data_IF_792825363421
#
_entry.id   IF_792825363421
#
_cell.length_a   1.000
_cell.length_b   1.000
_cell.length_c   1.000
_cell.angle_alpha   90.00
_cell.angle_beta   90.00
_cell.angle_gamma   90.00
#
_symmetry.space_group_name_H-M   'P 1'
#
loop_
_entity.id
_entity.type
_entity.pdbx_description
1 polymer ?
#
# COMPACT_ATOMS: atom_id res chain seq x y z
N UNK A 1 10.41 -0.72 -4.33
CA UNK A 1 10.52 -0.18 -3.07
C UNK A 1 9.37 -0.52 -2.16
N UNK A 2 8.53 0.40 -2.04
CA UNK A 2 7.24 0.47 -1.09
C UNK A 2 6.79 -1.34 -0.94
N UNK A 3 6.97 -2.22 -1.95
CA UNK A 3 6.44 -3.49 -1.67
C UNK A 3 7.34 -4.31 -1.01
N UNK A 4 8.98 -4.14 -0.71
CA UNK A 4 9.66 -4.55 0.47
C UNK A 4 9.44 -3.73 1.60
N UNK A 5 9.00 -2.72 1.80
CA UNK A 5 8.62 -2.35 3.07
C UNK A 5 7.57 -2.28 3.69
N UNK A 6 6.42 -2.92 3.01
CA UNK A 6 5.10 -3.59 3.08
C UNK A 6 5.02 -4.84 3.68
N UNK A 7 6.12 -5.92 3.16
CA UNK A 7 6.27 -7.61 3.30
C UNK A 7 5.72 -7.99 2.40
N UNK A 8 7.02 -8.84 1.94
CA UNK A 8 6.92 -10.02 0.94
C UNK A 8 6.18 -10.87 1.58
N UNK A 9 4.66 -10.91 0.68
CA UNK A 9 3.90 -12.01 0.71
C UNK A 9 3.46 -11.93 -0.22
N UNK A 10 3.60 -13.08 -0.49
CA UNK A 10 3.16 -13.94 -2.07
C UNK A 10 1.59 -14.13 -1.96
N UNK A 11 0.94 -13.27 -2.87
CA UNK A 11 0.07 -13.33 -3.68
C UNK A 11 -0.78 -14.41 -4.26
N UNK A 12 -1.73 -14.75 -3.43
CA UNK A 12 -2.56 -16.22 -3.94
C UNK A 12 -3.99 -15.65 -4.91
N UNK A 13 -3.65 -15.36 -6.38
CA UNK A 13 -4.52 -14.75 -6.80
C UNK A 13 -5.70 -15.66 -7.10
N UNK A 14 -5.51 -16.81 -7.29
CA UNK A 14 -7.05 -17.52 -6.91
C UNK A 14 -7.88 -17.91 -5.38
N UNK A 15 -7.37 -17.85 -4.59
CA UNK A 15 -7.64 -17.21 -3.06
C UNK A 15 -8.65 -15.85 -3.23
N UNK A 16 -7.93 -14.93 -3.61
CA UNK A 16 -8.61 -13.51 -4.11
C UNK A 16 -9.76 -13.65 -5.17
N UNK A 17 -9.82 -14.41 -6.16
CA UNK A 17 -10.83 -14.63 -7.22
C UNK A 17 -12.38 -15.31 -6.73
N UNK A 18 -11.81 -16.07 -5.94
CA UNK A 18 -13.06 -17.15 -4.88
C UNK A 18 -13.67 -16.40 -4.00
N UNK A 19 -12.73 -15.61 -3.41
CA UNK A 19 -13.55 -14.66 -2.13
C UNK A 19 -14.02 -13.76 -2.86
N UNK A 20 -13.60 -12.86 -3.37
CA UNK A 20 -15.21 -11.72 -4.69
C UNK A 20 -15.63 -12.71 -5.18
N UNK A 21 -15.79 -14.06 -5.52
CA UNK A 21 -16.64 -14.61 -6.64
C UNK A 21 -16.38 -14.58 -7.95
N UNK A 22 -15.05 -14.53 -8.24
CA UNK A 22 -14.90 -13.30 -9.70
C UNK A 22 -15.59 -12.36 -9.90
N UNK A 23 -15.92 -11.49 -8.87
CA UNK A 23 -16.76 -9.87 -9.18
C UNK A 23 -16.00 -8.86 -9.13
N UNK A 24 -16.37 -8.14 -9.94
CA UNK A 24 -16.01 -6.90 -9.37
C UNK A 24 -16.45 -6.36 -7.90
N UNK A 25 -15.97 -5.78 -7.00
CA UNK A 25 -16.60 -5.53 -5.52
C UNK A 25 -17.00 -4.34 -6.16
N UNK A 26 -17.22 -3.48 -6.64
CA UNK A 26 -17.73 -2.61 -6.79
C UNK A 26 -19.25 -2.57 -7.26
N UNK A 27 -19.20 -3.07 -8.50
CA UNK A 27 -20.42 -3.29 -9.51
C UNK A 27 -20.66 -4.33 -9.51
N UNK A 28 -20.50 -5.27 -8.83
CA UNK A 28 -20.44 -6.65 -9.48
C UNK A 28 -20.42 -7.62 -10.54
N UNK A 29 -19.80 -6.50 -11.82
CA UNK A 29 -19.50 -7.22 -12.49
C UNK A 29 -18.52 -8.83 -12.99
N UNK A 30 -19.33 -9.48 -13.47
CA UNK A 30 -18.74 -11.14 -13.66
C UNK A 30 -17.19 -10.89 -14.33
N UNK A 31 -16.01 -11.37 -13.94
CA UNK A 31 -15.03 -11.09 -14.12
C UNK A 31 -14.42 -12.83 -14.68
N UNK A 32 -14.81 -13.66 -14.39
CA UNK A 32 -14.81 -15.14 -14.47
C UNK A 32 -13.81 -15.56 -16.08
N UNK A 33 -14.29 -14.96 -16.66
CA UNK A 33 -14.35 -14.97 -17.99
C UNK A 33 -13.31 -14.08 -18.62
N UNK A 34 -12.77 -13.44 -17.76
CA UNK A 34 -11.37 -12.02 -17.70
C UNK A 34 -10.36 -13.14 -17.86
N UNK A 35 -9.40 -13.46 -18.81
CA UNK A 35 -7.93 -13.60 -18.48
C UNK A 35 -7.07 -12.38 -17.95
N UNK A 36 -6.73 -11.48 -18.65
CA UNK A 36 -5.92 -10.21 -18.56
C UNK A 36 -6.14 -9.87 -16.90
N UNK A 37 -5.11 -10.02 -16.71
CA UNK A 37 -4.60 -9.04 -15.44
C UNK A 37 -5.22 -7.65 -15.44
N UNK A 38 -5.18 -6.87 -16.53
CA UNK A 38 -5.40 -5.30 -16.64
C UNK A 38 -6.87 -5.30 -16.37
N UNK A 39 -7.77 -6.53 -16.95
CA UNK A 39 -8.90 -6.15 -17.21
C UNK A 39 -9.00 -6.66 -15.90
N UNK A 40 -9.21 -7.42 -15.19
CA UNK A 40 -9.12 -7.73 -13.85
C UNK A 40 -7.95 -7.61 -12.76
N UNK A 41 -8.16 -6.24 -12.00
CA UNK A 41 -6.48 -5.60 -11.66
C UNK A 41 -6.95 -6.30 -9.98
N UNK A 42 -6.08 -6.67 -9.22
CA UNK A 42 -6.41 -7.08 -7.80
C UNK A 42 -5.50 -5.39 -7.50
N UNK A 43 -6.42 -4.69 -6.71
CA UNK A 43 -6.04 -3.29 -6.10
C UNK A 43 -5.82 -3.62 -4.62
N UNK A 44 -5.04 -2.66 -4.10
CA UNK A 44 -4.75 -2.37 -2.35
C UNK A 44 -6.24 -1.92 -1.58
N UNK A 45 -6.50 -2.87 -0.68
CA UNK A 45 -7.84 -2.59 -0.36
C UNK A 45 -7.42 -1.33 0.76
N UNK A 46 -6.03 -1.55 1.58
CA UNK A 46 -5.25 -0.31 2.37
C UNK A 46 -4.29 0.28 0.94
N UNK A 47 -4.12 0.97 0.94
CA UNK A 47 -3.39 1.67 -0.46
C UNK A 47 -1.65 1.49 0.12
N UNK A 48 -1.34 1.07 -0.89
CA UNK A 48 0.76 1.26 -0.73
C UNK A 48 1.00 2.71 -0.63
N UNK A 49 0.38 4.09 -0.68
CA UNK A 49 0.81 5.07 -0.17
C UNK A 49 1.02 5.28 0.98
N UNK A 50 0.15 4.32 1.82
CA UNK A 50 0.22 4.54 3.34
C UNK A 50 0.93 3.54 4.22
N UNK A 51 1.80 2.48 2.82
CA UNK A 51 2.67 1.20 3.33
C UNK A 51 2.32 -0.29 3.95
N UNK A 52 0.95 0.00 3.09
CA UNK A 52 -0.04 -1.56 3.42
C UNK A 52 0.50 -2.16 1.85
N UNK A 53 0.93 -3.76 1.91
CA UNK A 53 1.47 -4.07 0.89
C UNK A 53 0.03 -5.00 -0.16
N UNK A 54 0.41 -5.31 -1.04
CA UNK A 54 -0.54 -6.03 -1.66
C UNK A 54 -0.46 -7.59 -1.59
N UNK A 55 -0.72 -7.93 -0.63
CA UNK A 55 -0.77 -9.58 -0.40
C UNK A 55 -2.87 -10.07 -0.70
N UNK A 56 -2.36 -11.15 -0.16
CA UNK A 56 -3.74 -12.41 -0.37
C UNK A 56 -4.68 -11.53 1.15
N UNK A 57 -4.49 -10.87 1.99
CA UNK A 57 -5.87 -10.17 3.10
C UNK A 57 -5.87 -8.87 2.72
N UNK A 58 -4.92 -8.23 1.59
CA UNK A 58 -5.25 -6.53 1.89
C UNK A 58 -5.43 -6.31 -0.16
N UNK A 59 -5.97 -7.69 -0.71
CA UNK A 59 -6.20 -7.67 -2.29
C UNK A 59 -7.64 -7.06 -2.44
N UNK A 60 -8.06 -6.14 -3.12
CA UNK A 60 -9.68 -6.31 -3.53
C UNK A 60 -9.61 -6.80 -4.92
N UNK A 61 -10.55 -7.60 -5.35
CA UNK A 61 -11.01 -7.45 -6.83
C UNK A 61 -11.49 -6.56 -6.95
N UNK A 62 -11.14 -6.16 -8.36
CA UNK A 62 -12.32 -5.03 -9.04
C UNK A 62 -11.87 -5.28 -10.37
N UNK A 63 -12.71 -4.42 -11.08
CA UNK A 63 -12.89 -4.43 -12.78
C UNK A 63 -11.89 -2.97 -13.40
N UNK A 64 -11.31 -2.87 -14.43
CA UNK A 64 -9.79 -1.94 -14.46
C UNK A 64 -10.87 -0.47 -14.33
N UNK A 65 -12.21 -0.49 -14.65
CA UNK A 65 -12.86 0.98 -14.70
C UNK A 65 -12.67 1.69 -13.02
N UNK A 66 -13.37 0.28 -12.05
CA UNK A 66 -13.19 1.14 -10.51
C UNK A 66 -12.13 0.88 -10.08
N UNK A 67 -11.01 0.15 -10.48
CA UNK A 67 -9.90 0.11 -10.03
C UNK A 67 -9.07 1.27 -10.52
N UNK A 68 -9.63 1.88 -11.11
CA UNK A 68 -9.04 3.52 -11.95
C UNK A 68 -9.74 4.28 -11.45
N UNK A 69 -10.71 4.65 -10.64
CA UNK A 69 -11.55 5.36 -9.83
C UNK A 69 -10.94 5.48 -8.36
N UNK A 70 -10.69 4.28 -8.00
CA UNK A 70 -10.25 3.93 -6.71
C UNK A 70 -9.05 4.64 -6.65
N UNK A 71 -7.74 4.52 -7.52
CA UNK A 71 -6.47 4.88 -7.94
C UNK A 71 -6.00 5.05 -6.17
N UNK A 72 -6.03 3.79 -5.51
CA UNK A 72 -5.16 4.20 -4.40
C UNK A 72 -5.82 5.23 -3.30
N UNK A 73 -7.00 5.59 -3.51
CA UNK A 73 -7.54 6.49 -2.46
C UNK A 73 -8.25 5.29 -1.57
N UNK A 74 -8.03 6.06 0.14
CA UNK A 74 -8.61 4.82 1.10
C UNK A 74 -9.70 4.79 1.09
N UNK A 75 -10.34 3.78 1.69
CA UNK A 75 -11.67 2.70 1.15
C UNK A 75 -12.60 4.09 1.53
N UNK A 76 -12.41 4.95 2.77
CA UNK A 76 -13.80 5.37 2.42
C UNK A 76 -13.74 6.67 1.77
N UNK A 77 -12.94 7.24 1.06
CA UNK A 77 -12.85 7.93 0.48
C UNK A 77 -12.97 7.97 -0.90
N UNK A 78 -13.88 6.34 -1.13
CA UNK A 78 -14.43 5.83 -2.65
C UNK A 78 -15.92 5.00 -2.19
N UNK A 79 -15.50 3.96 -1.37
CA UNK A 79 -16.78 3.05 -1.10
C UNK A 79 -18.04 3.92 -0.19
N UNK A 80 -19.18 3.78 -0.31
CA UNK A 80 -20.24 4.08 0.72
C UNK A 80 -20.12 2.85 1.73
N UNK A 81 -21.07 3.78 2.80
CA UNK A 81 -20.72 3.09 4.57
C UNK A 81 -21.78 1.53 3.91
N UNK A 82 -22.06 0.87 3.11
CA UNK A 82 -22.75 -0.49 3.34
C UNK A 82 -21.54 -1.36 2.20
N UNK A 83 -21.26 -0.70 1.50
CA UNK A 83 -19.76 -1.28 0.84
C UNK A 83 -18.98 -1.60 1.25
N UNK A 84 -18.48 -0.29 2.60
CA UNK A 84 -17.24 -0.90 3.36
C UNK A 84 -18.32 -1.79 4.42
N UNK A 85 -18.64 -2.14 5.00
CA UNK A 85 -19.38 -3.30 5.89
C UNK A 85 -19.39 -4.11 5.12
N UNK A 86 -19.65 -4.24 3.57
CA UNK A 86 -19.17 -5.76 2.80
C UNK A 86 -18.15 -6.20 2.64
N UNK A 87 -17.07 -5.31 2.49
CA UNK A 87 -15.85 -5.07 1.98
C UNK A 87 -14.92 -5.44 3.87
N UNK A 88 -15.42 -5.34 4.45
CA UNK A 88 -14.95 -5.45 6.15
C UNK A 88 -15.35 -7.13 6.63
N UNK A 89 -16.68 -7.57 5.99
CA UNK A 89 -16.99 -9.08 6.21
C UNK A 89 -15.84 -10.05 4.75
N UNK A 90 -15.90 -9.56 3.87
CA UNK A 90 -15.23 -10.18 2.72
C UNK A 90 -13.42 -9.79 3.43
N UNK A 91 -13.05 -8.89 3.48
CA UNK A 91 -11.49 -9.55 3.40
C UNK A 91 -11.17 -9.32 5.16
N UNK A 92 -11.75 -9.17 6.02
CA UNK A 92 -11.63 -9.46 7.65
C UNK A 92 -11.20 -7.85 8.35
N UNK A 93 -10.74 -7.11 7.34
CA UNK A 93 -10.47 -5.79 8.10
C UNK A 93 -11.87 -5.43 8.44
N UNK A 94 -10.81 -4.73 9.58
CA UNK A 94 -12.51 -4.28 10.80
C UNK A 94 -12.72 -3.17 9.62
N UNK A 95 -14.45 -2.51 10.37
CA UNK A 95 -15.09 -1.58 9.62
C UNK A 95 -14.16 -0.21 10.08
N UNK A 96 -14.09 -0.25 11.28
CA UNK A 96 -13.71 1.39 12.22
C UNK A 96 -12.67 1.83 11.08
N UNK A 97 -11.63 0.25 10.51
CA UNK A 97 -10.11 1.26 9.71
C UNK A 97 -10.38 1.88 8.13
N UNK A 98 -11.75 0.62 8.24
CA UNK A 98 -12.22 1.09 6.86
C UNK A 98 -12.73 2.42 6.67
N UNK A 99 -13.76 2.58 7.39
CA UNK A 99 -14.03 4.19 7.65
C UNK A 99 -13.66 5.44 7.82
N UNK A 100 -12.40 4.93 9.04
CA UNK A 100 -11.76 5.95 9.73
C UNK A 100 -10.63 6.79 8.76
N UNK A 101 -10.31 7.24 9.34
CA UNK A 101 -8.95 8.01 8.62
C UNK A 101 -7.81 7.53 8.08
N UNK A 102 -7.33 7.74 7.19
CA UNK A 102 -6.00 6.95 6.76
C UNK A 102 -4.73 7.03 7.40
N UNK A 103 -3.71 5.94 7.69
CA UNK A 103 -2.95 5.99 8.63
C UNK A 103 -1.92 5.15 8.23
N UNK A 104 -0.63 5.01 8.20
CA UNK A 104 0.68 4.87 7.53
C UNK A 104 0.59 2.95 8.59
N UNK A 105 0.77 2.21 7.63
CA UNK A 105 1.02 0.49 8.06
C UNK A 105 2.14 0.36 9.39
N UNK A 106 1.19 0.19 10.16
CA UNK A 106 2.30 0.56 12.04
C UNK A 106 3.49 -0.64 12.02
N UNK A 107 3.33 -1.90 11.11
CA UNK A 107 4.12 -2.94 11.06
C UNK A 107 5.38 -1.89 10.02
N UNK A 108 5.34 -1.70 9.07
CA UNK A 108 6.19 -0.73 8.18
C UNK A 108 7.18 0.57 8.86
N UNK A 109 6.19 0.96 9.71
CA UNK A 109 6.73 2.20 10.39
C UNK A 109 7.78 1.67 11.52
N UNK A 110 7.37 0.48 12.23
CA UNK A 110 8.20 0.00 12.96
C UNK A 110 9.58 -0.54 12.34
N UNK A 111 9.72 -1.53 11.54
CA UNK A 111 10.52 -2.16 10.47
C UNK A 111 11.29 -0.58 10.11
N UNK A 112 10.99 0.24 10.06
CA UNK A 112 12.06 1.77 9.48
C UNK A 112 12.59 2.10 10.68
N UNK A 113 12.35 1.73 11.98
CA UNK A 113 13.01 2.33 13.01
C UNK A 113 14.44 1.46 12.96
N UNK A 114 14.49 0.28 12.30
CA UNK A 114 15.50 -0.17 12.37
C UNK A 114 16.36 -0.42 11.81
N UNK A 115 17.87 0.07 11.90
CA UNK A 115 18.62 0.33 11.13
C UNK A 115 19.07 -0.28 10.32
N UNK A 116 19.58 -1.84 9.96
CA UNK A 116 19.86 -3.16 9.39
C UNK A 116 18.41 -3.03 8.05
N UNK A 117 17.26 -2.61 8.37
CA UNK A 117 16.20 -2.36 7.62
C UNK A 117 16.38 -1.43 6.50
N UNK A 118 16.98 0.13 7.01
CA UNK A 118 17.20 1.24 6.46
C UNK A 118 18.39 1.06 5.76
N UNK A 119 19.74 0.86 6.49
CA UNK A 119 20.24 0.47 5.85
C UNK A 119 20.70 -0.44 4.11
N UNK A 120 19.74 -1.97 4.48
CA UNK A 120 19.65 -2.21 3.41
C UNK A 120 18.62 -1.57 2.41
N UNK A 121 17.37 -1.13 3.23
CA UNK A 121 16.78 -0.18 1.79
C UNK A 121 17.40 0.40 0.95
N UNK A 122 18.45 1.32 1.55
CA UNK A 122 19.12 2.24 1.30
C UNK A 122 20.20 1.59 -0.14
N UNK A 123 20.57 0.60 0.44
CA UNK A 123 21.89 -0.04 -0.52
C UNK A 123 20.64 -0.84 -1.93
N UNK A 124 19.83 -1.54 -1.21
CA UNK A 124 18.75 -2.10 -2.40
C UNK A 124 18.53 -0.80 -3.51
N UNK A 125 18.35 0.55 -3.32
CA UNK A 125 17.35 1.37 -4.00
C UNK A 125 18.88 2.56 -3.75
N UNK A 126 19.65 2.56 -3.67
CA UNK A 126 20.78 3.25 -4.23
C UNK A 126 21.00 4.16 -5.65
N UNK A 127 20.12 3.44 -6.68
CA UNK A 127 20.07 4.06 -8.13
C UNK A 127 19.00 4.76 -8.00
N UNK A 128 18.11 4.72 -7.01
CA UNK A 128 16.45 5.47 -7.14
C UNK A 128 16.28 6.41 -5.60
N UNK A 129 17.33 7.44 -5.51
CA UNK A 129 17.78 7.78 -4.04
C UNK A 129 16.62 8.94 -4.44
N UNK A 130 16.33 9.40 -4.86
CA UNK A 130 15.23 10.81 -5.18
C UNK A 130 14.05 9.46 -4.50
N UNK A 131 13.69 8.46 -4.75
CA UNK A 131 12.51 7.73 -4.57
C UNK A 131 12.17 7.81 -3.05
N UNK A 132 13.55 7.59 -2.95
CA UNK A 132 13.68 7.26 -1.38
C UNK A 132 13.47 8.41 -0.30
N UNK A 133 14.06 9.66 -0.77
CA UNK A 133 14.05 10.69 -0.21
C UNK A 133 12.56 11.45 -0.08
N UNK A 134 11.90 11.08 -1.24
CA UNK A 134 10.46 11.67 -1.79
C UNK A 134 9.42 10.98 -0.57
N UNK A 135 10.00 9.06 -0.27
CA UNK A 135 9.21 9.01 0.78
C UNK A 135 9.44 9.44 2.30
N UNK A 136 10.97 9.56 2.28
CA UNK A 136 11.34 9.98 3.57
C UNK A 136 10.55 11.49 3.95
N UNK A 137 10.56 12.32 3.14
CA UNK A 137 10.00 13.57 2.72
C UNK A 137 8.71 13.50 3.63
N UNK A 138 7.59 12.50 2.33
CA UNK A 138 6.21 12.28 2.91
C UNK A 138 6.15 12.05 4.20
N UNK A 139 6.53 10.82 4.73
CA UNK A 139 6.73 10.60 6.27
C UNK A 139 6.77 11.60 6.86
N UNK A 140 8.40 12.50 6.93
CA UNK A 140 8.07 13.87 7.73
C UNK A 140 6.99 14.63 8.19
N UNK A 141 6.76 15.26 6.14
CA UNK A 141 5.82 16.00 6.37
C UNK A 141 4.15 15.40 6.84
N UNK A 142 3.87 14.23 6.82
CA UNK A 142 2.58 13.97 7.53
C UNK A 142 2.20 13.04 8.73
N UNK A 143 3.63 12.81 9.04
CA UNK A 143 3.86 12.25 10.88
C UNK A 143 4.62 12.21 11.28
N UNK A 144 5.57 13.03 10.79
CA UNK A 144 6.53 13.48 11.63
C UNK A 144 8.00 13.02 11.94
N UNK A 145 7.52 11.61 11.23
CA UNK A 145 8.46 10.61 10.90
C UNK A 145 9.98 10.48 9.99
N UNK A 146 11.18 10.74 10.83
CA UNK A 146 12.29 10.47 9.47
C UNK A 146 13.28 8.99 9.87
N UNK A 147 12.72 8.51 8.57
CA UNK A 147 13.49 7.30 9.07
C UNK A 147 15.18 7.16 8.42
N UNK A 148 15.48 8.46 8.05
CA UNK A 148 17.28 8.63 7.90
C UNK A 148 17.93 8.56 9.15
N UNK A 149 16.72 8.99 10.23
CA UNK A 149 17.72 9.08 11.27
C UNK A 149 18.27 7.92 11.77
N UNK A 150 17.72 6.31 11.44
CA UNK A 150 17.96 5.39 12.00
C UNK A 150 18.95 4.54 11.14
N UNK A 151 19.53 5.38 9.99
CA UNK A 151 20.77 4.77 8.97
C UNK A 151 21.99 4.83 9.40
N UNK A 152 23.02 3.80 9.31
CA UNK A 152 24.24 4.14 9.79
C UNK A 152 25.57 4.59 8.78
N UNK A 153 24.47 4.43 7.22
CA UNK A 153 24.94 4.52 5.86
C UNK A 153 25.01 5.81 5.06
N UNK A 154 23.69 6.15 5.58
CA UNK A 154 23.54 7.32 4.60
C UNK A 154 24.71 8.69 4.83
N UNK A 155 24.79 9.26 3.56
CA UNK A 155 25.51 10.38 3.28
C UNK A 155 24.99 11.29 3.76
N UNK A 156 25.89 12.16 4.37
CA UNK A 156 25.32 14.04 4.93
C UNK A 156 24.84 14.68 3.35
N UNK A 157 25.51 13.99 2.30
CA UNK A 157 25.13 14.81 0.93
C UNK A 157 23.21 14.47 0.74
N UNK A 158 23.09 13.08 1.09
CA UNK A 158 21.53 12.47 1.01
C UNK A 158 21.07 13.29 1.61
N UNK A 159 20.80 13.06 2.84
CA UNK A 159 20.13 13.91 4.20
C UNK A 159 20.40 15.48 3.65
N UNK A 160 20.84 16.07 3.11
CA UNK A 160 21.01 17.59 2.97
C UNK A 160 19.96 17.98 1.69
N UNK A 161 20.25 17.46 0.75
CA UNK A 161 19.45 17.20 -0.38
C UNK A 161 17.88 17.09 -0.33
N UNK A 162 17.98 15.99 0.86
CA UNK A 162 16.29 15.73 1.31
C UNK A 162 15.69 16.53 2.11
N UNK A 163 16.42 17.22 3.09
CA UNK A 163 16.24 18.60 4.04
C UNK A 163 15.51 19.56 2.98
N UNK A 164 16.63 20.24 1.50
CA UNK A 164 16.12 20.87 0.85
C UNK A 164 14.89 20.71 -0.17
N UNK A 165 14.54 19.66 -0.65
CA UNK A 165 13.12 19.16 -0.61
C UNK A 165 12.40 18.68 0.15
N UNK A 166 12.14 19.37 1.21
CA UNK A 166 11.08 19.18 2.29
C UNK A 166 9.93 20.00 2.68
#
# INVERSE_FOLDING_TARGET
>A
MYLDLSGQHKIDSKIIHERFQFKCFKCGKDLSNVESAIERPLDHTLPVYYLFPLDTNNATLLCRDHNGEKSGKWPSNYYNKEELKRLSVITGIDYNILEGNPFYNPHAIESLKNSDVVDALLTKYSAYMDEIIKLRNRLVREIGFDFFAFSKIISPVHIEKANEML
#
